data_IF_166482486791
#
_entry.id   IF_166482486791
#
_cell.length_a   1.000
_cell.length_b   1.000
_cell.length_c   1.000
_cell.angle_alpha   90.00
_cell.angle_beta   90.00
_cell.angle_gamma   90.00
#
_symmetry.space_group_name_H-M   'P 1'
#
loop_
_entity.id
_entity.type
_entity.pdbx_description
1 polymer ?
#
# COMPACT_ATOMS: atom_id res chain seq x y z
N UNK A 1 -8.29 -6.92 5.45
CA UNK A 1 -8.98 -7.88 5.34
C UNK A 1 -8.94 -8.42 3.28
N UNK A 2 -9.63 -9.39 2.91
CA UNK A 2 -9.56 -9.67 1.50
C UNK A 2 -9.56 -11.01 0.76
N UNK A 3 -9.72 -11.23 -0.23
CA UNK A 3 -9.74 -12.40 -0.33
C UNK A 3 -8.50 -12.46 -2.35
N UNK A 4 -7.61 -13.70 -2.01
CA UNK A 4 -6.75 -13.68 -3.13
C UNK A 4 -5.67 -12.36 -2.95
N UNK A 5 -5.56 -11.58 -4.12
CA UNK A 5 -5.06 -10.60 -4.32
C UNK A 5 -5.67 -9.37 -4.30
N UNK A 6 -7.10 -9.52 -3.74
CA UNK A 6 -8.02 -8.13 -3.73
C UNK A 6 -8.04 -7.92 -1.92
N UNK A 7 -6.97 -6.88 -1.64
CA UNK A 7 -6.96 -7.17 0.23
C UNK A 7 -7.26 -5.32 0.12
N UNK A 8 -8.15 -5.22 1.28
CA UNK A 8 -7.87 -3.68 1.61
C UNK A 8 -7.07 -3.63 3.35
N UNK A 9 -6.90 -2.78 3.51
CA UNK A 9 -5.63 -2.39 4.94
C UNK A 9 -6.59 -1.48 5.03
N UNK A 10 -6.79 -0.99 6.52
CA UNK A 10 -7.63 -0.51 6.84
C UNK A 10 -5.84 0.36 7.65
N UNK A 11 -6.04 1.45 7.54
CA UNK A 11 -4.65 2.25 8.54
C UNK A 11 -5.43 3.20 9.69
N UNK A 12 -6.24 3.28 9.85
CA UNK A 12 -7.16 4.06 10.80
C UNK A 12 -6.35 5.83 11.07
N UNK A 13 -6.26 5.78 10.01
CA UNK A 13 -5.56 7.38 9.38
C UNK A 13 -6.24 7.65 8.06
N UNK A 14 -6.30 8.62 7.49
CA UNK A 14 -6.48 9.04 6.01
C UNK A 14 -4.89 8.49 5.29
N UNK A 15 -5.02 7.54 4.06
CA UNK A 15 -4.04 6.62 3.38
C UNK A 15 -3.24 7.96 2.04
N UNK A 16 -4.25 9.04 2.18
CA UNK A 16 -3.54 9.92 1.07
C UNK A 16 -1.78 10.33 1.17
N UNK A 17 -1.26 10.56 2.53
CA UNK A 17 0.61 10.41 2.46
C UNK A 17 1.06 9.55 2.54
N UNK A 18 0.22 8.04 2.74
CA UNK A 18 1.03 7.19 2.53
C UNK A 18 1.40 6.19 0.99
N UNK A 19 -0.10 6.72 -0.02
CA UNK A 19 -0.56 6.38 -1.30
C UNK A 19 0.70 7.67 -1.80
N UNK A 20 0.72 8.89 -1.33
CA UNK A 20 1.82 9.07 -2.13
C UNK A 20 3.30 9.56 -2.34
N UNK A 21 4.03 8.73 -1.07
CA UNK A 21 5.23 8.09 -0.03
C UNK A 21 4.93 7.02 -0.94
N UNK A 22 4.35 5.78 -1.60
CA UNK A 22 4.54 4.45 -2.02
C UNK A 22 4.63 4.81 -3.18
N UNK A 23 4.36 6.36 -4.39
CA UNK A 23 3.75 6.72 -5.39
C UNK A 23 5.00 7.46 -5.85
N UNK A 24 5.87 8.21 -5.17
CA UNK A 24 6.67 8.20 -5.51
C UNK A 24 8.32 7.32 -5.45
N UNK A 25 7.86 6.03 -4.78
CA UNK A 25 9.38 5.46 -4.92
C UNK A 25 9.34 3.93 -5.96
N UNK A 26 7.87 4.31 -6.58
CA UNK A 26 7.49 3.57 -7.95
C UNK A 26 6.32 2.33 -7.61
N UNK A 27 5.84 2.18 -6.27
CA UNK A 27 4.29 1.64 -6.37
C UNK A 27 3.17 2.34 -6.41
N UNK A 28 2.68 1.78 -6.97
CA UNK A 28 1.14 1.45 -7.26
C UNK A 28 0.21 1.44 -6.43
N UNK A 29 -0.49 1.79 -6.00
CA UNK A 29 -1.90 1.79 -5.55
C UNK A 29 -2.59 1.85 -5.39
N UNK A 30 -4.40 1.20 -4.88
CA UNK A 30 -5.32 1.84 -4.89
C UNK A 30 -6.26 2.47 -3.60
N UNK A 31 -6.85 3.89 -4.39
CA UNK A 31 -7.68 4.25 -2.74
C UNK A 31 -9.19 3.40 -2.79
N UNK A 32 -9.15 3.98 -1.51
CA UNK A 32 -10.97 3.56 -1.37
C UNK A 32 -11.60 4.56 -1.46
N UNK A 33 -13.30 4.54 -1.14
CA UNK A 33 -14.32 5.58 -1.16
C UNK A 33 -14.36 6.05 0.57
N UNK A 34 -13.70 4.49 1.26
CA UNK A 34 -13.15 5.12 3.12
C UNK A 34 -12.19 5.47 2.59
N UNK A 35 -11.63 6.90 2.96
CA UNK A 35 -9.79 7.11 2.95
C UNK A 35 -9.07 6.91 3.85
N UNK A 36 -9.57 6.05 5.01
CA UNK A 36 -8.44 5.06 5.71
C UNK A 36 -8.15 3.79 5.34
N UNK A 37 -8.66 3.60 4.01
CA UNK A 37 -8.52 1.92 3.16
C UNK A 37 -7.40 2.24 2.23
N UNK A 38 -6.39 1.43 1.87
CA UNK A 38 -5.72 1.42 0.86
C UNK A 38 -5.92 -0.13 0.45
N UNK A 39 -5.97 -0.08 -1.10
CA UNK A 39 -6.07 -1.57 -2.12
C UNK A 39 -5.07 -1.84 -2.31
N UNK A 40 -4.20 -3.36 -2.09
CA UNK A 40 -3.76 -3.89 -2.70
C UNK A 40 -4.33 -4.62 -3.99
N UNK A 41 -3.93 -4.75 -5.44
CA UNK A 41 -4.33 -5.63 -6.44
C UNK A 41 -3.08 -5.78 -7.25
N UNK A 42 -2.32 -6.63 -7.14
CA UNK A 42 -0.97 -6.43 -7.69
C UNK A 42 -1.03 -7.63 -8.58
N UNK A 43 -0.99 -7.94 -9.87
CA UNK A 43 -0.65 -8.58 -10.73
C UNK A 43 -0.74 -10.42 -10.42
N UNK A 44 -1.83 -11.05 -10.53
CA UNK A 44 -1.43 -12.80 -10.20
C UNK A 44 -0.38 -13.40 -10.49
N UNK A 45 0.95 -12.75 -10.79
CA UNK A 45 2.12 -13.32 -11.73
C UNK A 45 2.95 -12.19 -10.51
N UNK A 46 3.05 -11.38 -9.63
CA UNK A 46 3.87 -10.95 -9.08
C UNK A 46 4.32 -11.77 -8.01
N UNK A 47 5.86 -11.36 -7.94
CA UNK A 47 6.61 -12.30 -7.10
C UNK A 47 6.96 -11.92 -5.82
N UNK A 48 7.06 -13.08 -5.25
CA UNK A 48 7.79 -12.64 -3.90
C UNK A 48 8.74 -11.36 -3.70
N UNK A 49 9.91 -11.26 -4.47
CA UNK A 49 11.03 -10.26 -3.99
C UNK A 49 10.22 -9.18 -4.39
N UNK A 50 9.26 -9.10 -5.14
CA UNK A 50 8.56 -8.14 -5.60
C UNK A 50 7.58 -7.47 -4.45
N UNK A 51 6.84 -8.64 -3.67
CA UNK A 51 6.14 -8.34 -2.78
C UNK A 51 7.20 -7.77 -1.33
N UNK A 52 8.01 -7.94 -1.41
CA UNK A 52 8.82 -7.89 -0.30
C UNK A 52 9.59 -6.35 -0.69
N UNK A 53 10.06 -6.19 -1.73
CA UNK A 53 9.98 -4.51 -2.59
C UNK A 53 8.73 -3.75 -1.69
N UNK A 54 7.89 -4.00 -1.81
CA UNK A 54 6.66 -3.56 -1.35
C UNK A 54 6.84 -3.48 0.01
N UNK A 55 6.99 -4.07 0.76
CA UNK A 55 6.52 -3.95 1.85
C UNK A 55 7.95 -3.45 2.94
N UNK A 56 9.17 -3.41 2.01
CA UNK A 56 10.22 -2.16 2.49
C UNK A 56 10.08 -0.88 2.23
N UNK A 57 8.94 -0.57 1.13
CA UNK A 57 9.05 0.81 0.82
C UNK A 57 7.76 1.31 1.64
N UNK A 58 6.65 0.39 2.27
CA UNK A 58 5.62 0.88 2.96
C UNK A 58 6.01 0.93 4.57
N UNK A 59 7.21 0.39 4.68
CA UNK A 59 7.86 0.28 5.85
C UNK A 59 8.34 1.70 6.06
N UNK A 60 9.15 2.14 5.28
CA UNK A 60 10.26 3.47 5.05
C UNK A 60 8.65 4.82 5.35
N UNK A 61 7.88 4.28 4.44
CA UNK A 61 6.79 5.86 4.41
C UNK A 61 5.83 5.71 5.32
N UNK A 62 5.75 4.44 6.58
CA UNK A 62 4.80 4.63 7.38
C UNK A 62 6.01 5.38 8.72
N UNK A 63 7.36 5.31 8.65
CA UNK A 63 8.37 5.95 9.07
C UNK A 63 8.09 7.71 9.25
N UNK A 64 8.00 7.85 7.52
CA UNK A 64 7.74 9.51 7.32
C UNK A 64 6.56 9.93 7.69
N UNK A 65 5.67 9.27 7.60
CA UNK A 65 4.10 9.97 7.75
C UNK A 65 4.14 9.85 9.52
N UNK A 66 4.77 8.83 10.46
CA UNK A 66 4.82 9.25 11.33
C UNK A 66 5.40 11.14 12.45
N UNK A 67 6.13 11.27 11.69
CA UNK A 67 6.98 12.01 11.79
C UNK A 67 6.86 13.56 11.44
#
# INVERSE_FOLDING_TARGET
>A
QGAGCLIGIHFGQPVAPIVVGLRKRGILVGGSADPQIMRLMPPAVVSAEEIDLFFTHLDDVLEEVKA
#
